data_IF_381239643215
#
_entry.id   IF_381239643215
#
_cell.length_a   1.000
_cell.length_b   1.000
_cell.length_c   1.000
_cell.angle_alpha   90.00
_cell.angle_beta   90.00
_cell.angle_gamma   90.00
#
_symmetry.space_group_name_H-M   'P 1'
#
loop_
_entity.id
_entity.type
_entity.pdbx_description
1 polymer ?
#
# COMPACT_ATOMS: atom_id res chain seq x y z
N UNK A 1 8.01 37.04 -21.16
CA UNK A 1 7.48 36.28 -22.45
C UNK A 1 7.74 34.87 -23.05
N UNK A 2 8.31 33.48 -23.01
CA UNK A 2 7.70 33.00 -22.46
C UNK A 2 7.74 31.84 -21.49
N UNK A 3 6.71 31.49 -20.82
CA UNK A 3 6.09 30.31 -21.56
C UNK A 3 4.85 29.97 -20.17
N UNK A 4 4.06 30.43 -20.88
CA UNK A 4 2.39 30.42 -20.59
C UNK A 4 1.66 29.12 -21.33
N UNK A 5 2.94 28.23 -21.45
CA UNK A 5 2.17 27.09 -22.86
C UNK A 5 2.59 25.73 -21.96
N UNK A 6 3.34 25.77 -20.99
CA UNK A 6 3.80 24.22 -20.05
C UNK A 6 2.57 24.41 -18.94
N UNK A 7 2.04 24.95 -18.12
CA UNK A 7 1.19 24.54 -16.82
C UNK A 7 -0.22 23.79 -17.92
N UNK A 8 -0.89 24.49 -18.87
CA UNK A 8 -2.01 24.08 -19.77
C UNK A 8 -1.62 22.34 -19.92
N UNK A 9 -0.48 22.25 -20.64
CA UNK A 9 -0.08 20.90 -21.10
C UNK A 9 -0.15 20.20 -19.98
N UNK A 10 0.25 20.06 -18.70
CA UNK A 10 -0.05 19.50 -17.16
C UNK A 10 -1.29 19.54 -17.21
N UNK A 11 -1.84 20.27 -17.19
CA UNK A 11 -3.24 20.25 -16.76
C UNK A 11 -4.24 19.49 -17.64
N UNK A 12 -3.79 19.78 -19.01
CA UNK A 12 -4.46 18.41 -19.61
C UNK A 12 -4.19 17.16 -19.58
N UNK A 13 -3.03 17.17 -19.20
CA UNK A 13 -2.45 15.77 -19.07
C UNK A 13 -3.18 15.25 -17.55
N UNK A 14 -3.33 15.58 -16.86
CA UNK A 14 -3.77 15.63 -15.52
C UNK A 14 -5.38 15.50 -15.34
N UNK A 15 -6.19 15.95 -16.21
CA UNK A 15 -7.35 15.93 -16.60
C UNK A 15 -7.91 14.74 -17.25
N UNK A 16 -7.37 14.18 -18.19
CA UNK A 16 -7.00 13.00 -18.98
C UNK A 16 -7.03 12.02 -18.11
N UNK A 17 -5.85 12.13 -17.41
CA UNK A 17 -5.50 11.07 -16.13
C UNK A 17 -6.59 10.82 -15.01
N UNK A 18 -7.43 11.66 -14.84
CA UNK A 18 -8.50 12.14 -13.93
C UNK A 18 -9.61 11.14 -14.95
N UNK A 19 -9.56 11.42 -15.77
CA UNK A 19 -11.02 10.65 -16.85
C UNK A 19 -10.73 9.09 -16.98
N UNK A 20 -9.98 8.66 -16.86
CA UNK A 20 -9.33 7.42 -16.96
C UNK A 20 -9.15 6.75 -15.90
N UNK A 21 -8.53 7.58 -14.57
CA UNK A 21 -9.37 6.57 -13.37
C UNK A 21 -10.82 6.90 -12.92
N UNK A 22 -11.43 7.85 -13.28
CA UNK A 22 -12.52 7.33 -12.98
C UNK A 22 -13.42 6.78 -14.16
N UNK A 23 -13.12 6.38 -14.98
CA UNK A 23 -13.45 4.78 -16.11
C UNK A 23 -13.65 3.53 -15.20
N UNK A 24 -11.99 3.22 -15.13
CA UNK A 24 -11.55 2.45 -14.10
C UNK A 24 -12.63 2.43 -12.43
N UNK A 25 -12.19 3.57 -11.90
CA UNK A 25 -13.14 3.73 -10.78
C UNK A 25 -14.54 3.14 -10.57
N UNK A 26 -15.44 3.56 -11.96
CA UNK A 26 -16.83 3.94 -11.91
C UNK A 26 -17.03 1.91 -12.25
N UNK A 27 -15.89 1.70 -13.48
CA UNK A 27 -15.70 0.40 -13.74
C UNK A 27 -15.77 -0.77 -12.28
N UNK A 28 -14.94 -0.59 -11.12
CA UNK A 28 -14.66 -1.11 -9.94
C UNK A 28 -15.93 -0.96 -9.22
N UNK A 29 -16.60 0.34 -8.97
CA UNK A 29 -17.29 0.51 -8.28
C UNK A 29 -19.08 -0.47 -8.55
N UNK A 30 -19.24 -0.39 -10.00
CA UNK A 30 -20.32 -1.56 -11.02
C UNK A 30 -20.14 -2.55 -10.55
N UNK A 31 -18.30 -3.11 -10.71
CA UNK A 31 -18.31 -4.60 -10.32
C UNK A 31 -18.69 -4.74 -8.67
N UNK A 32 -18.43 -4.40 -8.12
CA UNK A 32 -18.54 -4.31 -6.52
C UNK A 32 -20.18 -3.99 -6.15
N UNK A 33 -20.73 -3.11 -6.48
CA UNK A 33 -22.07 -3.11 -6.95
C UNK A 33 -23.00 -4.71 -6.83
N UNK A 34 -22.13 -4.76 -8.17
CA UNK A 34 -23.02 -5.88 -8.80
C UNK A 34 -22.81 -7.56 -7.44
N UNK A 35 -21.91 -7.63 -7.27
CA UNK A 35 -21.47 -8.20 -6.68
C UNK A 35 -22.04 -8.40 -5.05
N UNK A 36 -21.83 -7.14 -4.52
CA UNK A 36 -22.94 -6.99 -3.35
C UNK A 36 -24.30 -7.91 -3.93
N UNK A 37 -24.80 -6.56 -4.90
CA UNK A 37 -26.15 -7.33 -5.15
C UNK A 37 -26.60 -8.98 -5.22
N UNK A 38 -25.58 -9.48 -6.02
CA UNK A 38 -25.66 -10.76 -6.19
C UNK A 38 -25.58 -11.64 -5.36
N UNK A 39 -25.05 -11.73 -4.28
CA UNK A 39 -24.99 -11.84 -2.74
C UNK A 39 -26.54 -11.78 -2.13
N UNK A 40 -26.64 -10.49 -2.25
CA UNK A 40 -28.22 -10.34 -1.39
C UNK A 40 -29.50 -10.56 -2.11
N UNK A 41 -29.44 -10.68 -3.48
CA UNK A 41 -30.78 -10.68 -4.53
C UNK A 41 -31.42 -12.32 -3.82
N UNK A 42 -31.94 -12.53 -3.24
CA UNK A 42 -33.23 -13.51 -2.74
C UNK A 42 -33.85 -12.92 -3.33
N UNK A 43 -34.92 -12.25 -3.39
CA UNK A 43 -35.99 -12.08 -3.62
C UNK A 43 -35.90 -11.40 -5.51
N UNK A 44 -37.26 -11.86 -6.30
CA UNK A 44 -37.50 -10.66 -7.47
C UNK A 44 -37.67 -9.33 -6.89
N UNK A 45 -36.51 -8.14 -7.50
CA UNK A 45 -36.91 -6.61 -7.37
C UNK A 45 -38.53 -6.39 -7.92
N UNK A 46 -38.75 -6.20 -8.83
CA UNK A 46 -40.32 -6.71 -9.21
C UNK A 46 -41.33 -6.86 -8.78
N UNK A 47 -41.57 -7.81 -8.18
CA UNK A 47 -42.13 -8.55 -7.24
C UNK A 47 -42.28 -7.98 -5.59
N UNK A 48 -40.89 -7.36 -5.54
CA UNK A 48 -41.22 -7.03 -3.83
C UNK A 48 -41.82 -5.42 -4.25
N UNK A 49 -41.50 -4.86 -5.06
CA UNK A 49 -42.39 -3.37 -5.32
C UNK A 49 -44.11 -3.71 -5.57
N UNK A 50 -44.38 -4.64 -5.93
CA UNK A 50 -45.86 -5.63 -5.60
C UNK A 50 -46.38 -6.22 -4.81
N UNK A 51 -45.27 -6.02 -3.57
CA UNK A 51 -45.71 -7.08 -2.45
C UNK A 51 -45.44 -8.54 -1.91
N UNK A 52 -45.18 -8.62 -3.45
CA UNK A 52 -45.30 -10.55 -3.88
C UNK A 52 -43.29 -10.54 -3.25
N UNK A 53 -43.18 -11.07 -2.53
CA UNK A 53 -42.19 -12.82 -1.99
C UNK A 53 -41.91 -13.37 -3.64
N UNK A 54 -41.27 -13.59 -4.53
CA UNK A 54 -40.57 -14.33 -4.98
C UNK A 54 -39.68 -14.68 -5.66
N UNK A 55 -38.77 -15.74 -5.56
CA UNK A 55 -37.25 -16.17 -5.97
C UNK A 55 -36.44 -15.52 -7.15
N UNK A 56 -35.80 -14.64 -6.61
CA UNK A 56 -34.90 -14.07 -7.92
C UNK A 56 -33.64 -15.18 -8.44
N UNK A 57 -34.50 -15.91 -9.31
CA UNK A 57 -33.14 -16.65 -10.58
C UNK A 57 -32.73 -16.25 -11.61
N UNK A 58 -33.26 -14.99 -11.92
CA UNK A 58 -32.47 -14.53 -12.86
C UNK A 58 -32.04 -12.89 -13.00
N UNK A 59 -31.23 -12.64 -13.80
CA UNK A 59 -30.70 -11.07 -13.85
C UNK A 59 -31.08 -10.27 -15.29
N UNK A 60 -31.78 -8.81 -15.59
CA UNK A 60 -31.81 -8.31 -16.16
C UNK A 60 -30.71 -7.51 -16.66
N UNK A 61 -29.61 -7.24 -17.09
CA UNK A 61 -28.43 -6.07 -17.09
C UNK A 61 -28.92 -5.13 -17.69
N UNK A 62 -30.31 -4.94 -18.50
CA UNK A 62 -30.95 -3.60 -18.50
C UNK A 62 -31.45 -2.77 -18.10
N UNK A 63 -32.00 -3.48 -16.67
CA UNK A 63 -32.71 -2.93 -15.38
C UNK A 63 -31.72 -2.64 -14.16
N UNK A 64 -30.47 -3.67 -14.29
CA UNK A 64 -29.32 -3.95 -13.12
C UNK A 64 -30.09 -4.32 -12.12
N UNK A 65 -31.49 -5.58 -12.43
CA UNK A 65 -31.95 -5.61 -11.14
C UNK A 65 -32.18 -6.94 -11.68
N UNK A 66 -32.10 -8.11 -10.13
CA UNK A 66 -32.54 -9.67 -10.42
C UNK A 66 -34.30 -9.82 -9.88
N UNK A 67 -34.89 -10.50 -11.08
CA UNK A 67 -35.67 -10.92 -11.62
C UNK A 67 -35.86 -12.51 -11.26
N UNK A 68 -37.31 -13.08 -10.86
CA UNK A 68 -38.01 -14.45 -11.04
C UNK A 68 -38.18 -14.55 -12.31
N UNK A 69 -38.33 -15.72 -12.86
CA UNK A 69 -38.65 -16.55 -14.50
C UNK A 69 -40.10 -15.72 -15.07
N UNK A 70 -41.15 -15.88 -14.06
CA UNK A 70 -42.02 -15.02 -14.82
C UNK A 70 -41.59 -13.44 -15.30
N UNK A 71 -41.22 -12.81 -14.74
CA UNK A 71 -40.64 -11.18 -15.02
C UNK A 71 -39.40 -11.72 -16.10
N UNK A 72 -38.61 -12.59 -15.76
CA UNK A 72 -38.24 -12.82 -16.96
C UNK A 72 -38.07 -13.23 -18.18
N UNK A 73 -39.66 -13.62 -18.40
CA UNK A 73 -40.12 -13.97 -19.42
C UNK A 73 -40.48 -12.56 -20.45
N UNK A 74 -41.65 -11.91 -19.45
CA UNK A 74 -41.54 -10.74 -19.68
C UNK A 74 -40.63 -9.76 -20.15
N UNK A 75 -39.14 -10.00 -19.26
CA UNK A 75 -38.49 -9.07 -19.71
C UNK A 75 -37.73 -9.08 -21.68
N UNK A 76 -38.14 -10.65 -22.02
CA UNK A 76 -37.78 -10.73 -23.10
C UNK A 76 -38.90 -10.47 -24.30
N UNK A 77 -39.84 -10.36 -23.69
CA UNK A 77 -41.18 -10.25 -24.19
C UNK A 77 -40.96 -8.45 -25.15
N UNK A 78 -40.69 -7.46 -24.04
CA UNK A 78 -40.48 -6.17 -24.70
C UNK A 78 -40.50 -5.66 -26.15
N UNK A 79 -40.50 -4.80 -26.80
CA UNK A 79 -40.60 -4.63 -28.01
C UNK A 79 -39.14 -4.10 -28.26
N UNK A 80 -37.93 -3.90 -27.17
CA UNK A 80 -36.68 -4.43 -27.29
C UNK A 80 -36.94 -5.19 -26.29
N UNK A 81 -36.24 -6.61 -26.52
CA UNK A 81 -36.03 -7.44 -25.60
C UNK A 81 -34.65 -7.57 -25.14
N UNK A 82 -34.99 -7.35 -23.62
CA UNK A 82 -33.91 -6.63 -22.66
C UNK A 82 -32.90 -8.23 -22.57
N UNK A 83 -31.64 -8.47 -22.56
CA UNK A 83 -31.14 -9.41 -22.49
C UNK A 83 -30.86 -9.86 -20.33
N UNK A 84 -31.55 -11.28 -20.67
CA UNK A 84 -31.67 -11.66 -19.18
C UNK A 84 -30.46 -13.31 -18.83
N UNK A 85 -29.91 -13.01 -18.23
CA UNK A 85 -28.98 -14.27 -17.65
C UNK A 85 -29.67 -15.13 -16.08
N UNK A 86 -29.23 -16.53 -16.58
CA UNK A 86 -29.54 -17.05 -15.19
C UNK A 86 -28.62 -16.89 -14.26
N UNK A 87 -29.06 -16.56 -12.85
CA UNK A 87 -27.93 -16.16 -11.62
C UNK A 87 -27.04 -17.10 -11.72
N UNK A 88 -27.18 -18.50 -11.53
CA UNK A 88 -26.12 -19.39 -12.35
C UNK A 88 -25.06 -18.98 -12.70
N UNK A 89 -25.25 -18.68 -13.93
CA UNK A 89 -24.55 -18.17 -15.31
C UNK A 89 -23.70 -17.10 -15.08
N UNK A 90 -24.17 -16.52 -13.94
CA UNK A 90 -23.45 -15.13 -13.74
C UNK A 90 -22.08 -14.96 -13.12
N UNK A 91 -21.40 -14.26 -13.93
CA UNK A 91 -19.74 -13.99 -13.73
C UNK A 91 -19.98 -12.49 -13.52
N UNK A 92 -18.83 -12.15 -12.95
CA UNK A 92 -18.81 -10.66 -12.84
C UNK A 92 -18.22 -9.90 -14.11
N UNK A 93 -17.89 -10.65 -14.73
CA UNK A 93 -16.99 -10.51 -15.92
C UNK A 93 -18.40 -10.52 -17.12
N UNK A 94 -19.84 -10.69 -16.96
CA UNK A 94 -21.46 -10.55 -17.96
C UNK A 94 -21.87 -9.52 -17.61
N UNK A 95 -22.10 -9.03 -16.40
CA UNK A 95 -22.31 -7.74 -16.11
C UNK A 95 -21.31 -6.30 -16.55
N UNK A 96 -20.43 -6.67 -16.56
CA UNK A 96 -19.18 -5.80 -17.21
C UNK A 96 -19.54 -5.32 -18.50
N UNK A 97 -19.30 -7.06 -18.84
CA UNK A 97 -19.58 -6.89 -20.63
C UNK A 97 -20.78 -6.08 -21.51
N UNK A 98 -21.50 -5.42 -20.26
CA UNK A 98 -23.10 -5.12 -20.96
C UNK A 98 -22.88 -3.58 -20.24
N UNK A 99 -22.38 -3.08 -19.48
CA UNK A 99 -22.05 -1.65 -18.78
C UNK A 99 -21.43 -0.95 -19.79
N UNK A 100 -20.12 -1.80 -19.93
CA UNK A 100 -19.15 -1.10 -21.08
C UNK A 100 -19.81 -1.23 -22.63
N UNK A 101 -21.22 -1.62 -22.76
CA UNK A 101 -21.60 -1.73 -24.48
C UNK A 101 -22.39 -0.78 -25.06
N UNK A 102 -22.69 0.48 -23.98
CA UNK A 102 -23.73 1.81 -24.37
C UNK A 102 -23.04 2.94 -24.43
N UNK A 103 -23.03 3.66 -25.39
CA UNK A 103 -22.64 4.91 -25.63
C UNK A 103 -22.79 6.09 -24.54
N UNK A 104 -21.97 6.68 -23.64
CA UNK A 104 -22.31 7.50 -22.81
C UNK A 104 -22.84 9.31 -23.12
N UNK A 105 -22.44 8.93 -24.27
CA UNK A 105 -23.57 10.25 -24.85
C UNK A 105 -25.02 9.88 -25.41
N UNK A 106 -24.89 8.85 -26.26
CA UNK A 106 -25.65 8.17 -27.13
C UNK A 106 -26.24 6.99 -26.11
N UNK A 107 -27.12 6.94 -24.99
CA UNK A 107 -26.93 5.84 -24.04
C UNK A 107 -28.39 4.29 -24.32
N UNK A 108 -28.67 4.90 -25.84
CA UNK A 108 -29.58 3.49 -26.39
C UNK A 108 -28.43 2.92 -27.27
N UNK A 109 -27.66 3.67 -28.14
CA UNK A 109 -26.45 2.73 -29.03
C UNK A 109 -25.61 2.16 -28.47
N UNK A 110 -25.04 0.97 -29.19
CA UNK A 110 -23.91 0.17 -28.84
C UNK A 110 -22.80 0.84 -29.19
N UNK A 111 -21.86 0.47 -28.48
CA UNK A 111 -20.25 0.92 -28.64
C UNK A 111 -20.15 -0.08 -29.35
N UNK A 112 -19.45 0.10 -30.94
CA UNK A 112 -18.89 -0.83 -31.83
C UNK A 112 -17.24 -0.22 -32.43
N UNK A 113 -17.44 0.95 -32.22
CA UNK A 113 -16.05 1.49 -32.73
C UNK A 113 -14.43 2.16 -31.52
N UNK A 114 -13.90 1.96 -32.11
CA UNK A 114 -12.59 3.04 -30.93
C UNK A 114 -12.14 3.85 -31.94
N UNK A 115 -12.02 5.18 -31.71
CA UNK A 115 -11.64 5.90 -32.22
C UNK A 115 -9.92 6.36 -31.92
N UNK A 116 -8.97 6.01 -32.50
CA UNK A 116 -7.28 6.05 -32.30
C UNK A 116 -7.16 7.38 -31.40
N UNK A 117 -7.37 8.19 -32.60
CA UNK A 117 -6.74 9.46 -32.97
C UNK A 117 -7.25 10.46 -31.55
N UNK A 118 -8.31 10.10 -30.79
CA UNK A 118 -8.67 10.36 -29.41
C UNK A 118 -9.25 9.84 -28.21
N UNK A 119 -8.17 8.37 -28.45
CA UNK A 119 -8.28 7.18 -27.36
C UNK A 119 -9.75 6.96 -27.24
N UNK A 120 -10.82 6.97 -27.89
CA UNK A 120 -11.79 6.93 -27.12
C UNK A 120 -12.92 5.98 -28.16
N UNK A 121 -14.02 5.29 -27.46
CA UNK A 121 -14.92 4.20 -27.46
C UNK A 121 -16.15 5.08 -27.85
N UNK A 122 -16.14 4.82 -29.51
CA UNK A 122 -17.47 5.45 -30.16
C UNK A 122 -18.58 4.21 -30.54
N UNK A 123 -19.92 4.97 -30.81
CA UNK A 123 -21.33 4.08 -31.43
C UNK A 123 -20.91 4.62 -32.74
N UNK A 124 -22.17 4.11 -33.54
CA UNK A 124 -22.10 4.39 -34.83
C UNK A 124 -23.03 6.19 -35.14
N UNK A 125 -23.69 6.61 -34.04
CA UNK A 125 -23.57 8.22 -33.82
C UNK A 125 -22.23 8.86 -33.59
N UNK A 126 -21.51 8.66 -32.58
CA UNK A 126 -20.39 9.34 -32.25
C UNK A 126 -19.24 9.48 -33.86
N UNK A 127 -19.56 8.39 -34.63
CA UNK A 127 -18.72 8.19 -35.37
C UNK A 127 -19.44 9.33 -36.74
N UNK A 128 -20.57 9.55 -36.91
CA UNK A 128 -20.92 10.13 -37.74
C UNK A 128 -21.45 11.80 -37.17
N UNK A 129 -21.58 11.89 -35.98
CA UNK A 129 -21.44 13.24 -35.70
C UNK A 129 -20.11 13.78 -34.87
N UNK A 130 -19.09 13.21 -33.93
CA UNK A 130 -18.18 14.04 -33.26
C UNK A 130 -16.66 13.23 -34.20
N UNK A 131 -16.71 12.31 -34.59
CA UNK A 131 -15.33 11.80 -35.15
C UNK A 131 -15.90 11.67 -37.01
N UNK A 132 -16.58 12.19 -37.62
CA UNK A 132 -16.97 12.35 -38.86
C UNK A 132 -15.60 12.48 -39.76
N UNK A 133 -14.57 13.54 -39.35
CA UNK A 133 -13.50 13.61 -40.01
C UNK A 133 -11.83 12.72 -39.40
N UNK A 134 -12.50 12.06 -38.35
CA UNK A 134 -11.59 11.20 -38.22
C UNK A 134 -10.99 10.14 -39.51
N UNK A 135 -9.81 9.91 -39.05
CA UNK A 135 -9.37 8.84 -40.53
C UNK A 135 -9.30 7.18 -40.13
N UNK A 136 -8.60 7.36 -38.76
CA UNK A 136 -8.43 6.14 -37.61
C UNK A 136 -9.28 5.87 -36.55
N UNK A 137 -10.12 5.75 -36.97
CA UNK A 137 -12.29 4.89 -36.46
C UNK A 137 -11.75 3.25 -36.66
N UNK A 138 -11.43 2.15 -35.91
CA UNK A 138 -11.45 0.89 -36.20
C UNK A 138 -12.58 0.50 -35.19
N UNK A 139 -13.18 -1.09 -35.64
CA UNK A 139 -13.78 -2.01 -34.83
C UNK A 139 -13.15 -1.92 -33.40
N UNK A 140 -14.07 -2.28 -32.23
CA UNK A 140 -13.94 -2.44 -30.96
C UNK A 140 -12.93 -3.86 -31.13
N UNK A 141 -13.12 -4.44 -31.67
CA UNK A 141 -12.64 -5.97 -31.89
C UNK A 141 -11.29 -6.19 -32.40
N UNK A 142 -11.04 -5.09 -33.57
CA UNK A 142 -9.87 -4.98 -33.80
C UNK A 142 -8.68 -4.07 -33.10
N UNK A 143 -9.21 -2.95 -32.56
CA UNK A 143 -8.34 -2.26 -31.45
C UNK A 143 -8.09 -3.05 -29.99
N UNK A 144 -8.96 -4.40 -29.69
CA UNK A 144 -9.14 -4.93 -28.53
C UNK A 144 -7.85 -6.46 -29.14
N UNK A 145 -7.95 -6.89 -30.19
CA UNK A 145 -6.93 -7.41 -30.90
C UNK A 145 -5.16 -6.66 -31.10
N UNK A 146 -5.33 -5.46 -31.62
CA UNK A 146 -4.48 -4.74 -31.37
C UNK A 146 -3.87 -4.64 -30.24
N UNK A 147 -4.48 -4.67 -29.20
CA UNK A 147 -3.69 -4.30 -27.70
C UNK A 147 -3.33 -5.61 -26.60
N UNK A 148 -4.24 -6.76 -27.08
CA UNK A 148 -3.97 -8.16 -27.23
C UNK A 148 -2.67 -8.64 -27.80
N UNK A 149 -2.48 -8.30 -28.92
CA UNK A 149 -0.97 -9.00 -29.43
C UNK A 149 -0.11 -7.63 -29.96
N UNK A 150 -0.46 -6.34 -29.16
CA UNK A 150 0.84 -5.48 -29.38
C UNK A 150 1.62 -5.84 -27.30
N UNK A 151 2.54 -5.25 -27.78
CA UNK A 151 3.63 -5.85 -26.68
C UNK A 151 3.83 -5.02 -25.35
N UNK A 152 3.09 -3.63 -25.62
CA UNK A 152 2.74 -3.09 -24.71
C UNK A 152 2.18 -3.45 -23.13
N UNK A 153 1.57 -4.24 -23.10
CA UNK A 153 1.07 -4.57 -21.69
C UNK A 153 2.20 -5.72 -20.63
N UNK A 154 3.15 -6.26 -21.58
CA UNK A 154 4.01 -7.39 -21.48
C UNK A 154 5.31 -6.26 -21.36
N UNK A 155 5.56 -5.10 -21.58
CA UNK A 155 6.94 -4.41 -21.53
C UNK A 155 6.39 -3.71 -20.22
N UNK A 156 5.02 -3.07 -19.94
CA UNK A 156 4.88 -2.59 -18.71
C UNK A 156 5.29 -3.15 -17.51
N UNK A 157 4.70 -5.04 -17.45
CA UNK A 157 4.62 -5.93 -16.86
C UNK A 157 6.12 -5.75 -16.58
N UNK A 158 6.75 -6.08 -17.22
CA UNK A 158 8.68 -6.21 -17.32
C UNK A 158 9.17 -5.06 -16.63
N UNK A 159 8.76 -4.23 -16.77
CA UNK A 159 8.98 -2.62 -16.37
C UNK A 159 9.12 -2.86 -14.81
N UNK A 160 7.46 -3.01 -14.28
CA UNK A 160 7.10 -3.33 -12.72
C UNK A 160 8.11 -4.48 -12.17
N UNK A 161 8.12 -5.62 -13.12
CA UNK A 161 9.50 -6.06 -12.36
C UNK A 161 10.34 -6.10 -11.96
N UNK A 162 11.11 -5.33 -12.79
CA UNK A 162 12.45 -4.89 -13.07
C UNK A 162 12.57 -3.86 -11.60
N UNK A 163 11.38 -2.86 -11.27
CA UNK A 163 11.45 -1.95 -10.46
C UNK A 163 11.44 -2.53 -8.87
N UNK A 164 10.46 -3.52 -9.18
CA UNK A 164 10.41 -4.50 -7.74
C UNK A 164 11.28 -5.46 -7.41
N UNK A 165 11.94 -5.80 -8.17
CA UNK A 165 13.58 -6.32 -7.72
C UNK A 165 15.01 -4.94 -7.71
N UNK A 166 14.69 -4.53 -8.02
CA UNK A 166 15.53 -2.65 -7.76
C UNK A 166 15.68 -2.46 -6.37
N UNK A 167 14.28 -2.28 -5.87
CA UNK A 167 13.33 -2.20 -4.67
C UNK A 167 13.99 -2.78 -3.71
N UNK A 168 13.85 -4.17 -4.02
CA UNK A 168 14.10 -6.09 -3.45
C UNK A 168 15.69 -5.50 -3.17
N UNK A 169 16.38 -5.61 -3.81
CA UNK A 169 17.55 -5.11 -3.69
C UNK A 169 18.29 -4.15 -2.92
N UNK A 170 18.01 -2.91 -2.89
CA UNK A 170 17.96 -1.49 -2.02
C UNK A 170 17.62 -2.31 -0.73
N UNK A 171 16.63 -2.33 -0.47
CA UNK A 171 15.80 -3.23 1.24
C UNK A 171 16.56 -4.29 1.77
N UNK A 172 17.31 -5.16 0.84
CA UNK A 172 18.19 -6.09 1.10
C UNK A 172 19.22 -5.12 1.78
N UNK A 173 20.18 -4.63 1.18
CA UNK A 173 21.30 -3.34 1.33
C UNK A 173 21.04 -2.82 2.79
N UNK A 174 20.03 -1.78 2.79
CA UNK A 174 19.97 -1.52 3.76
C UNK A 174 19.72 -1.79 5.09
N UNK A 175 18.51 -3.13 5.40
CA UNK A 175 19.07 -4.24 6.31
C UNK A 175 20.52 -5.24 7.08
N UNK A 176 21.17 -5.13 5.97
CA UNK A 176 22.62 -5.45 6.57
C UNK A 176 23.22 -4.57 6.62
N UNK A 177 23.25 -3.01 6.22
CA UNK A 177 23.83 -1.91 7.26
C UNK A 177 23.59 -1.91 8.73
N UNK A 178 21.91 -1.88 8.60
CA UNK A 178 21.24 -1.18 9.94
C UNK A 178 22.12 -2.50 10.54
N UNK A 179 22.10 -3.83 10.63
CA UNK A 179 22.55 -5.19 11.05
C UNK A 179 24.45 -5.00 11.38
N UNK A 180 24.93 -4.28 10.37
CA UNK A 180 25.71 -4.22 10.90
C UNK A 180 26.43 -2.66 12.36
N UNK A 181 25.36 -2.09 11.71
CA UNK A 181 25.40 -0.73 12.71
C UNK A 181 25.10 -1.46 14.12
N UNK A 182 24.00 -2.58 14.04
CA UNK A 182 23.42 -2.80 15.90
C UNK A 182 24.83 -3.74 16.46
N UNK A 183 25.83 -4.25 15.22
CA UNK A 183 26.56 -5.07 15.42
C UNK A 183 28.11 -4.57 16.18
N UNK A 184 28.56 -3.04 15.62
CA UNK A 184 29.15 -2.29 16.14
C UNK A 184 28.90 -1.92 17.56
N UNK A 185 27.65 -1.16 17.56
CA UNK A 185 27.45 -0.72 19.11
C UNK A 185 26.93 -1.65 20.00
N UNK A 186 26.92 -2.81 19.78
CA UNK A 186 27.47 -4.24 20.63
C UNK A 186 28.33 -4.46 20.99
N UNK A 187 29.82 -4.35 20.22
CA UNK A 187 30.94 -4.42 20.57
C UNK A 187 31.42 -3.39 20.93
N UNK A 188 30.95 -2.11 20.75
CA UNK A 188 31.57 -1.23 21.59
C UNK A 188 31.19 -1.18 23.22
N UNK A 189 29.74 -1.33 23.21
CA UNK A 189 29.02 -1.73 24.29
C UNK A 189 30.17 -2.74 25.64
N UNK A 190 30.32 -3.87 25.13
CA UNK A 190 31.44 -4.65 25.60
C UNK A 190 32.58 -4.33 25.56
N UNK A 191 33.33 -3.55 24.87
CA UNK A 191 34.94 -2.77 25.33
C UNK A 191 34.79 -1.83 26.41
N UNK A 192 33.53 -1.20 26.24
CA UNK A 192 33.08 -0.20 27.28
C UNK A 192 33.03 -1.28 28.99
N UNK A 193 32.48 -2.23 28.77
CA UNK A 193 32.44 -3.08 29.97
C UNK A 193 33.87 -3.95 30.01
N UNK A 194 34.04 -4.32 29.96
CA UNK A 194 35.90 -4.67 29.91
C UNK A 194 36.20 -4.20 30.86
N UNK A 195 36.74 -2.45 29.88
CA UNK A 195 37.89 -1.82 30.50
C UNK A 195 37.27 -1.24 31.68
N UNK A 196 35.83 -1.23 32.04
CA UNK A 196 35.26 -0.97 33.22
C UNK A 196 35.77 -2.02 34.58
N UNK A 197 35.63 -3.33 34.19
CA UNK A 197 35.92 -4.55 35.14
C UNK A 197 37.44 -4.56 35.45
N UNK A 198 38.29 -4.34 33.90
CA UNK A 198 40.00 -4.53 34.07
C UNK A 198 39.98 -3.18 35.27
N UNK A 199 39.78 -1.79 35.05
CA UNK A 199 39.75 -0.59 36.49
C UNK A 199 39.11 -1.35 37.44
N UNK A 200 38.32 -1.95 37.79
CA UNK A 200 37.95 -2.82 39.10
C UNK A 200 38.96 -3.00 39.65
N UNK A 201 39.13 -4.29 39.24
CA UNK A 201 40.33 -5.39 39.43
C UNK A 201 41.37 -4.80 40.04
N UNK A 202 41.93 -3.75 38.70
CA UNK A 202 43.03 -3.00 39.49
C UNK A 202 43.22 -2.43 40.66
N UNK A 203 42.06 -1.88 40.98
CA UNK A 203 41.59 -0.98 41.80
C UNK A 203 41.57 -1.93 42.95
N UNK A 204 40.97 -3.06 43.19
CA UNK A 204 40.80 -4.11 44.38
C UNK A 204 42.41 -4.20 44.58
N UNK A 205 42.93 -5.11 43.16
CA UNK A 205 44.83 -4.99 43.50
C UNK A 205 45.11 -3.87 44.21
N UNK A 206 44.84 -2.71 43.71
CA UNK A 206 45.90 -1.77 44.97
C UNK A 206 45.58 -1.33 45.89
N UNK A 207 43.97 -1.77 46.42
CA UNK A 207 43.95 -1.39 47.72
C UNK A 207 44.08 -2.66 48.98
N UNK A 208 44.39 -4.15 48.01
CA UNK A 208 45.06 -5.24 49.04
C UNK A 208 46.13 -4.94 49.21
N UNK A 209 47.05 -4.31 48.13
CA UNK A 209 48.72 -4.17 48.13
C UNK A 209 48.61 -3.15 49.60
N UNK A 210 48.03 -1.84 49.31
CA UNK A 210 47.80 -0.69 50.29
C UNK A 210 47.25 -1.44 51.87
N UNK A 211 46.41 -2.66 52.12
CA UNK A 211 46.44 -3.22 53.21
C UNK A 211 47.43 -3.96 53.72
N UNK A 212 47.57 -4.85 52.94
CA UNK A 212 49.42 -5.82 52.74
C UNK A 212 50.18 -4.91 53.98
N UNK A 213 50.62 -4.01 53.06
CA UNK A 213 51.40 -2.87 53.51
C UNK A 213 51.19 -2.31 54.79
N UNK A 214 49.92 -1.56 55.35
CA UNK A 214 49.68 -1.06 56.14
C UNK A 214 49.80 -2.33 57.67
N UNK A 215 49.26 -3.56 57.46
CA UNK A 215 49.81 -4.65 58.32
C UNK A 215 51.03 -5.31 58.52
N UNK A 216 51.70 -4.98 57.36
CA UNK A 216 53.30 -4.99 57.89
C UNK A 216 53.65 -4.58 58.58
N UNK A 217 53.36 -2.65 58.20
CA UNK A 217 53.83 -1.81 58.84
C UNK A 217 53.56 -1.48 60.10
N UNK A 218 52.52 -2.32 60.74
CA UNK A 218 51.99 -2.48 62.12
C UNK A 218 51.63 -4.22 62.88
N UNK A 219 52.78 -4.49 62.78
CA UNK A 219 52.38 -6.13 63.40
C UNK A 219 52.72 -5.88 64.67
N UNK A 220 52.72 -4.78 65.40
CA UNK A 220 52.47 -4.78 66.97
C UNK A 220 51.73 -3.46 67.42
N UNK A 221 50.56 -3.54 67.90
CA UNK A 221 49.93 -2.33 68.20
C UNK A 221 50.63 -1.06 68.76
N UNK A 222 51.14 -0.13 68.05
CA UNK A 222 51.58 1.09 68.69
C UNK A 222 50.07 2.07 67.84
N UNK A 223 49.49 2.34 69.47
CA UNK A 223 48.08 2.82 68.53
C UNK A 223 48.53 4.19 68.44
N UNK A 224 49.80 5.25 69.08
CA UNK A 224 50.05 6.63 68.51
C UNK A 224 50.32 6.74 67.17
N UNK A 225 50.53 6.05 66.40
CA UNK A 225 51.30 6.34 65.53
C UNK A 225 50.42 5.63 64.27
N UNK A 226 49.23 4.76 64.46
CA UNK A 226 47.65 5.00 63.82
C UNK A 226 47.09 6.12 63.79
N UNK A 227 46.78 7.07 65.07
CA UNK A 227 46.24 8.13 65.06
C UNK A 227 46.32 9.11 64.47
N UNK A 228 47.96 9.87 63.89
CA UNK A 228 48.68 10.48 63.60
C UNK A 228 48.92 10.36 61.64
N UNK A 229 48.91 8.98 61.11
CA UNK A 229 48.17 8.81 59.94
C UNK A 229 47.40 8.95 59.19
N UNK A 230 46.27 8.25 60.23
CA UNK A 230 44.76 8.60 59.89
C UNK A 230 44.90 10.26 59.74
N UNK A 231 44.98 10.83 60.46
CA UNK A 231 44.60 12.46 59.88
C UNK A 231 45.34 13.06 58.95
N UNK A 232 46.77 12.40 58.60
CA UNK A 232 47.92 12.83 56.97
C UNK A 232 47.08 11.98 55.68
N UNK A 233 46.29 11.21 55.71
CA UNK A 233 45.53 10.46 54.85
C UNK A 233 44.49 11.33 54.67
N UNK A 234 43.81 11.84 55.38
CA UNK A 234 42.63 12.76 55.29
C UNK A 234 42.60 13.74 55.03
N UNK A 235 44.16 14.40 54.45
CA UNK A 235 44.70 15.17 54.50
C UNK A 235 45.20 15.47 52.63
N UNK A 236 45.30 14.42 52.52
CA UNK A 236 46.34 13.45 51.04
C UNK A 236 45.60 13.02 50.14
N UNK A 237 44.57 12.86 50.15
CA UNK A 237 43.06 12.28 49.41
C UNK A 237 42.73 13.30 49.01
N UNK A 238 43.19 14.29 47.72
CA UNK A 238 42.30 15.22 46.61
C UNK A 238 40.54 14.64 46.83
N UNK A 239 39.89 15.53 47.56
CA UNK A 239 38.61 16.34 47.67
C UNK A 239 37.49 16.46 46.44
N UNK A 240 38.25 15.22 45.27
CA UNK A 240 37.45 15.89 43.61
C UNK A 240 36.33 14.60 43.41
N UNK A 241 35.99 13.67 44.26
CA UNK A 241 35.31 11.96 43.73
C UNK A 241 33.92 12.84 44.92
N UNK A 242 33.53 13.89 45.38
CA UNK A 242 32.43 14.73 46.16
C UNK A 242 31.48 15.50 44.93
N UNK A 243 31.13 14.54 43.86
CA UNK A 243 30.05 15.31 43.20
C UNK A 243 28.95 14.06 42.28
N UNK A 244 29.11 13.24 42.83
CA UNK A 244 27.95 11.93 42.52
C UNK A 244 27.79 12.09 44.05
N UNK A 245 26.67 12.59 44.13
CA UNK A 245 25.31 12.94 45.36
C UNK A 245 24.49 12.00 44.45
N UNK A 246 24.20 10.79 44.14
CA UNK A 246 23.04 10.13 44.25
C UNK A 246 22.35 9.80 45.65
N UNK A 247 20.86 10.36 45.66
CA UNK A 247 20.16 10.35 46.62
C UNK A 247 19.57 8.99 46.58
N UNK A 248 19.92 8.07 47.73
CA UNK A 248 19.55 6.99 48.04
C UNK A 248 18.16 7.74 49.06
N UNK A 249 17.07 7.41 48.34
CA UNK A 249 15.41 7.69 49.23
C UNK A 249 15.42 6.37 49.53
N UNK A 250 15.36 6.24 50.91
CA UNK A 250 14.98 5.22 51.76
C UNK A 250 13.14 4.57 51.21
#
# INVERSE_FOLDING_TARGET
MTNYNDDYACAKSCLRLWQDLFRIKRFLEHTLQFRVRMEEAEYCAGCLRCGDERDAMFWCAHCSEFVCNSCAKLHKKFQTPHAVLAKEQLSISSELLRLGRNCEIHRLQKIVFFCCQHDQLACDKCKSESHQTCTSIVSIEEAAENVRNGTVLSDLERRIDNLSQRIGGILKYNKNLIGHDEYDKTEIKNKVRDVKQQLVLHFEELQNQLFNDIDKMFPRSDRKLFSLLCENLTRKLPLSITRYSLPFQL
#
